data_IF_670231537462
#
_entry.id   IF_670231537462
#
_cell.length_a   1.000
_cell.length_b   1.000
_cell.length_c   1.000
_cell.angle_alpha   90.00
_cell.angle_beta   90.00
_cell.angle_gamma   90.00
#
_symmetry.space_group_name_H-M   'P 1'
#
loop_
_entity.id
_entity.type
_entity.pdbx_description
1 polymer ?
#
# COMPACT_ATOMS: atom_id res chain seq x y z
N UNK A 1 -33.88 -9.98 -3.53
CA UNK A 1 -32.00 -9.49 -3.48
C UNK A 1 -31.45 -9.28 -4.92
N UNK A 2 -30.80 -8.25 -5.48
CA UNK A 2 -29.91 -8.46 -6.25
C UNK A 2 -28.97 -9.47 -6.87
N UNK A 3 -28.91 -10.42 -7.93
CA UNK A 3 -28.31 -11.51 -7.65
C UNK A 3 -26.85 -11.65 -7.97
N UNK A 4 -26.79 -10.50 -9.07
CA UNK A 4 -25.49 -10.17 -9.90
C UNK A 4 -24.52 -9.27 -9.25
N UNK A 5 -24.99 -8.47 -7.70
CA UNK A 5 -24.09 -7.84 -6.90
C UNK A 5 -23.65 -8.92 -5.61
N UNK A 6 -22.11 -9.30 -5.76
CA UNK A 6 -21.84 -9.84 -4.53
C UNK A 6 -20.34 -8.87 -4.12
N UNK A 7 -19.92 -9.14 -3.33
CA UNK A 7 -19.06 -8.71 -2.59
C UNK A 7 -18.04 -9.93 -3.26
N UNK A 8 -16.50 -9.12 -3.56
CA UNK A 8 -15.06 -9.83 -4.00
C UNK A 8 -13.78 -9.69 -2.69
N UNK A 9 -13.16 -10.62 -2.90
CA UNK A 9 -11.73 -10.65 -1.97
C UNK A 9 -12.54 -11.53 -0.82
N UNK A 10 -11.13 -12.01 -0.31
CA UNK A 10 -11.14 -12.07 1.00
C UNK A 10 -10.76 -11.84 2.11
N UNK A 11 -9.89 -10.60 1.80
CA UNK A 11 -9.17 -9.47 2.74
C UNK A 11 -9.62 -8.55 2.15
N UNK A 12 -9.99 -7.53 3.01
CA UNK A 12 -11.02 -6.05 2.27
C UNK A 12 -11.53 -6.31 1.17
N UNK A 13 -12.53 -7.18 1.63
CA UNK A 13 -13.85 -7.45 0.68
C UNK A 13 -14.28 -6.08 0.46
N UNK A 14 -14.51 -5.90 -0.96
CA UNK A 14 -15.04 -5.03 -2.00
C UNK A 14 -16.14 -5.12 -2.80
N UNK A 15 -17.20 -4.60 -2.72
CA UNK A 15 -18.68 -4.34 -3.53
C UNK A 15 -18.55 -3.35 -4.76
N UNK A 16 -17.48 -2.65 -4.69
CA UNK A 16 -17.04 -1.91 -6.05
C UNK A 16 -17.08 -2.29 -7.33
N UNK A 17 -16.39 -3.46 -7.48
CA UNK A 17 -15.90 -3.79 -8.69
C UNK A 17 -17.16 -4.73 -8.62
N UNK A 18 -18.57 -5.29 -8.35
CA UNK A 18 -19.69 -5.43 -8.88
C UNK A 18 -20.41 -4.32 -9.26
N UNK A 19 -20.70 -3.47 -8.47
CA UNK A 19 -21.34 -2.10 -8.91
C UNK A 19 -21.02 -1.51 -9.97
N UNK A 20 -19.86 -1.62 -10.25
CA UNK A 20 -18.93 -0.78 -11.85
C UNK A 20 -19.61 -1.64 -12.89
N UNK A 21 -19.57 -3.62 -12.71
CA UNK A 21 -20.01 -4.09 -13.64
C UNK A 21 -21.61 -4.42 -14.15
N UNK A 22 -22.25 -3.89 -12.97
CA UNK A 22 -23.97 -3.37 -13.35
C UNK A 22 -24.15 -2.24 -13.62
N UNK A 23 -23.21 -0.91 -14.10
CA UNK A 23 -23.45 -0.27 -14.30
C UNK A 23 -24.59 1.04 -12.73
N UNK A 24 -23.78 0.35 -11.82
CA UNK A 24 -24.84 0.80 -10.51
C UNK A 24 -23.96 2.66 -10.15
N UNK A 25 -24.44 3.50 -10.31
CA UNK A 25 -23.84 4.77 -9.85
C UNK A 25 -23.64 4.61 -8.57
N UNK A 26 -21.89 5.01 -8.13
CA UNK A 26 -21.53 5.36 -6.97
C UNK A 26 -21.15 6.87 -6.56
N UNK A 27 -21.94 7.18 -5.95
CA UNK A 27 -21.37 8.90 -5.31
C UNK A 27 -21.00 8.91 -4.13
N UNK A 28 -19.98 9.96 -4.14
CA UNK A 28 -19.67 10.46 -2.82
C UNK A 28 -20.91 11.19 -1.87
N UNK A 29 -20.51 11.04 -0.34
CA UNK A 29 -21.26 11.74 0.22
C UNK A 29 -20.88 12.73 1.70
N UNK A 30 -21.07 13.14 2.03
CA UNK A 30 -20.77 14.01 3.45
C UNK A 30 -20.44 13.21 4.58
N UNK A 31 -21.65 11.71 4.46
CA UNK A 31 -21.12 11.07 5.84
C UNK A 31 -19.63 10.52 5.98
N UNK A 32 -19.53 10.94 7.03
CA UNK A 32 -18.05 10.52 8.05
C UNK A 32 -18.00 8.87 8.32
N UNK A 33 -17.08 7.91 8.12
CA UNK A 33 -17.35 6.66 9.04
C UNK A 33 -15.95 6.91 9.76
N UNK A 34 -15.79 6.69 11.61
CA UNK A 34 -14.76 7.32 12.05
C UNK A 34 -14.35 5.51 12.30
N UNK A 35 -12.79 4.96 11.98
CA UNK A 35 -12.41 3.90 12.52
C UNK A 35 -11.69 3.97 13.78
N UNK A 36 -12.37 3.66 14.65
CA UNK A 36 -11.14 4.07 15.98
C UNK A 36 -10.26 2.55 16.12
N UNK A 37 -9.81 1.46 14.76
CA UNK A 37 -8.84 0.87 14.95
C UNK A 37 -8.53 -0.05 15.93
N UNK A 38 -7.28 -0.75 15.69
CA UNK A 38 -7.14 -2.16 16.87
C UNK A 38 -5.87 -1.01 17.43
N UNK A 39 -5.97 -0.93 18.77
CA UNK A 39 -4.63 -0.43 19.29
C UNK A 39 -4.05 -1.36 20.15
N UNK A 40 -4.22 -2.75 20.32
CA UNK A 40 -3.03 -4.07 20.71
C UNK A 40 -2.23 -3.93 19.80
N UNK A 41 -1.26 -3.71 19.87
CA UNK A 41 -0.09 -4.10 18.37
C UNK A 41 0.24 -6.00 18.25
N UNK A 42 -0.09 -6.91 19.62
CA UNK A 42 -0.39 -8.42 19.26
C UNK A 42 -1.53 -8.73 18.27
N UNK A 43 -2.46 -8.44 18.90
CA UNK A 43 -3.55 -8.14 17.91
C UNK A 43 -3.47 -8.26 16.75
N UNK A 44 -2.91 -7.06 16.37
CA UNK A 44 -2.82 -6.05 15.48
C UNK A 44 -1.03 -7.48 13.96
N UNK A 45 -0.52 -7.53 14.65
CA UNK A 45 0.47 -8.60 13.92
C UNK A 45 -0.19 -10.02 14.11
N UNK A 46 -1.14 -10.57 14.57
CA UNK A 46 -1.68 -11.70 14.22
C UNK A 46 -2.67 -11.56 13.25
N UNK A 47 -3.59 -10.56 12.66
CA UNK A 47 -4.34 -10.24 11.98
C UNK A 47 -3.42 -9.63 10.75
N UNK A 48 -2.36 -9.60 10.87
CA UNK A 48 -1.64 -9.36 9.67
C UNK A 48 -0.57 -10.46 8.77
N UNK A 49 -0.72 -11.59 9.69
CA UNK A 49 -0.37 -12.60 9.54
C UNK A 49 -1.74 -14.10 9.04
N UNK A 50 -2.28 -13.46 9.32
CA UNK A 50 -3.72 -14.41 9.00
C UNK A 50 -3.75 -13.50 7.78
N UNK A 51 -3.65 -11.99 7.17
CA UNK A 51 -4.02 -11.63 6.48
C UNK A 51 -3.19 -12.10 5.16
N UNK A 52 -1.72 -11.93 5.59
CA UNK A 52 -0.86 -12.22 4.76
C UNK A 52 -1.70 -13.68 4.16
N UNK A 53 -1.48 -14.69 4.58
CA UNK A 53 -1.96 -16.17 3.97
C UNK A 53 -2.90 -16.41 3.01
N UNK A 54 -3.60 -15.38 3.33
CA UNK A 54 -4.92 -15.41 2.90
C UNK A 54 -4.64 -14.69 1.27
N UNK A 55 -4.31 -13.62 1.30
CA UNK A 55 -3.73 -13.24 0.03
C UNK A 55 -1.98 -13.53 -0.60
N UNK A 56 -2.09 -14.51 0.07
CA UNK A 56 -0.39 -15.65 -1.19
C UNK A 56 -1.16 -16.49 -1.64
N UNK A 57 -2.56 -16.71 -0.97
CA UNK A 57 -3.56 -17.94 -1.69
C UNK A 57 -4.46 -17.40 -2.84
N UNK A 58 -4.60 -16.09 -2.19
CA UNK A 58 -5.38 -15.13 -3.86
C UNK A 58 -4.37 -15.09 -4.40
N UNK A 59 -3.21 -14.56 -4.44
CA UNK A 59 -2.19 -14.07 -5.35
C UNK A 59 -1.79 -15.58 -6.09
N UNK A 60 -1.68 -16.68 -5.55
CA UNK A 60 -1.58 -17.81 -6.51
C UNK A 60 -2.79 -18.29 -7.42
N UNK A 61 -3.56 -17.85 -7.19
CA UNK A 61 -4.95 -17.54 -8.32
C UNK A 61 -5.07 -16.76 -9.54
N UNK A 62 -4.57 -15.27 -8.72
CA UNK A 62 -4.53 -14.00 -9.32
C UNK A 62 -3.26 -13.72 -9.86
N UNK A 63 -2.38 -14.08 -10.23
CA UNK A 63 -0.62 -13.31 -10.15
C UNK A 63 -0.59 -12.04 -9.93
N UNK A 64 -1.64 -11.43 -10.54
CA UNK A 64 -0.89 -9.84 -11.43
C UNK A 64 -2.88 -9.17 -11.37
N UNK A 65 -3.47 -9.41 -9.91
CA UNK A 65 -4.51 -8.86 -9.49
C UNK A 65 -4.54 -7.45 -8.25
N UNK A 66 -4.48 -6.54 -8.91
CA UNK A 66 -3.81 -5.15 -8.41
C UNK A 66 -4.40 -5.05 -7.44
N UNK A 67 -5.46 -5.09 -6.57
CA UNK A 67 -5.87 -4.78 -5.45
C UNK A 67 -4.99 -6.10 -4.13
N UNK A 68 -5.05 -7.16 -4.47
CA UNK A 68 -4.33 -8.47 -4.21
C UNK A 68 -2.86 -8.13 -3.58
N UNK A 69 -2.47 -7.56 -4.79
CA UNK A 69 -0.65 -7.10 -4.72
C UNK A 69 -0.79 -5.95 -3.77
N UNK A 70 -1.54 -4.97 -4.35
CA UNK A 70 -1.50 -3.43 -3.84
C UNK A 70 -1.72 -3.98 -1.59
N UNK A 71 -2.56 -5.28 -1.25
CA UNK A 71 -2.83 -5.49 -0.08
C UNK A 71 -1.51 -6.20 0.82
N UNK A 72 -0.59 -7.18 -0.11
CA UNK A 72 0.39 -7.44 0.29
C UNK A 72 1.37 -6.68 0.06
N UNK A 73 1.98 -5.42 -0.62
CA UNK A 73 2.85 -4.70 -0.38
C UNK A 73 2.18 -3.60 0.98
N UNK A 74 0.76 -3.47 1.17
CA UNK A 74 0.63 -2.96 2.51
C UNK A 74 0.79 -3.35 3.67
N UNK A 75 0.81 -4.30 4.07
CA UNK A 75 1.22 -5.60 4.88
C UNK A 75 2.84 -5.46 5.01
N UNK A 76 3.52 -5.58 3.54
CA UNK A 76 5.06 -5.40 4.12
C UNK A 76 5.20 -4.01 4.45
N UNK A 77 4.95 -3.38 4.26
CA UNK A 77 5.06 -1.83 4.87
C UNK A 77 4.65 -1.57 6.01
N UNK A 78 3.76 -2.31 6.72
CA UNK A 78 3.40 -2.18 7.85
C UNK A 78 4.18 -3.25 8.60
N UNK A 79 4.99 -3.88 8.34
CA UNK A 79 6.67 -5.00 8.45
C UNK A 79 7.62 -3.93 8.46
N UNK A 80 7.38 -2.96 7.91
CA UNK A 80 8.69 -2.07 7.40
C UNK A 80 9.63 -3.09 6.35
N UNK A 81 9.40 -3.77 5.44
CA UNK A 81 9.85 -4.97 4.84
C UNK A 81 9.83 -3.90 3.50
N UNK A 82 10.41 -3.04 3.11
CA UNK A 82 10.83 -2.21 2.22
C UNK A 82 10.80 -2.90 0.93
N UNK A 83 11.70 -3.91 0.87
CA UNK A 83 12.12 -4.61 -0.21
C UNK A 83 10.89 -5.23 -1.20
N UNK A 84 10.05 -5.95 -0.15
CA UNK A 84 8.89 -6.96 -0.08
C UNK A 84 7.82 -5.79 -0.77
N UNK A 85 7.41 -4.40 -0.14
CA UNK A 85 6.44 -3.93 -0.42
C UNK A 85 6.90 -3.22 -1.79
N UNK A 86 8.03 -2.70 -2.33
CA UNK A 86 8.59 -2.01 -3.35
C UNK A 86 8.05 -2.69 -4.53
N UNK A 87 8.43 -4.01 -4.80
CA UNK A 87 8.04 -4.80 -5.78
C UNK A 87 6.53 -5.28 -5.57
N UNK A 88 5.48 -5.44 -4.73
CA UNK A 88 4.56 -5.51 -4.60
C UNK A 88 3.65 -4.37 -5.01
N UNK A 89 3.76 -3.54 -4.47
CA UNK A 89 3.07 -1.85 -4.94
C UNK A 89 3.45 -1.52 -6.31
N UNK A 90 4.78 -1.65 -6.77
CA UNK A 90 4.76 -1.72 -8.19
C UNK A 90 4.30 -2.00 -9.48
N UNK A 91 4.28 -3.31 -9.03
CA UNK A 91 3.24 -4.56 -9.45
C UNK A 91 1.75 -4.01 -9.76
N UNK A 92 1.35 -3.81 -8.63
CA UNK A 92 -0.44 -2.92 -8.50
C UNK A 92 -0.35 -2.08 -9.09
N UNK A 93 0.75 -0.47 -9.30
CA UNK A 93 0.05 -0.20 -9.72
C UNK A 93 0.66 0.18 -11.24
N UNK A 94 1.12 -0.97 -11.48
CA UNK A 94 1.39 -1.04 -13.37
C UNK A 94 0.14 -1.78 -13.94
N UNK A 95 -0.84 -2.41 -13.19
CA UNK A 95 -2.06 -3.03 -13.54
C UNK A 95 -3.02 -2.33 -12.85
N UNK A 96 -3.13 -1.15 -12.01
CA UNK A 96 -3.99 -0.32 -12.09
C UNK A 96 -4.85 0.26 -13.09
N UNK A 97 -6.11 0.85 -13.53
CA UNK A 97 -6.82 2.27 -14.16
C UNK A 97 -6.07 2.91 -13.25
N UNK A 98 -6.44 4.57 -13.50
CA UNK A 98 -6.09 5.43 -12.84
C UNK A 98 -7.10 5.81 -11.99
N UNK A 99 -8.45 4.79 -12.31
CA UNK A 99 -9.70 5.37 -11.74
C UNK A 99 -9.56 4.08 -10.61
N UNK A 100 -8.99 3.58 -10.31
CA UNK A 100 -8.79 2.74 -8.76
C UNK A 100 -8.73 2.84 -7.23
N UNK A 101 -9.30 2.45 -7.23
CA UNK A 101 -9.61 3.41 -5.71
C UNK A 101 -8.34 3.39 -4.96
N UNK A 102 -7.34 2.47 -5.30
CA UNK A 102 -5.82 2.04 -4.83
C UNK A 102 -4.83 2.98 -4.95
N UNK A 103 -5.18 3.56 -6.33
CA UNK A 103 -3.85 4.49 -6.97
C UNK A 103 -3.33 5.29 -6.06
N UNK A 104 -4.21 5.75 -5.61
CA UNK A 104 -3.77 7.34 -4.64
C UNK A 104 -2.99 7.47 -3.62
N UNK A 105 -3.42 5.72 -2.95
CA UNK A 105 -2.31 5.37 -1.83
C UNK A 105 -1.35 4.38 -2.29
N UNK A 106 -1.21 4.27 -3.39
CA UNK A 106 -0.41 3.37 -4.06
C UNK A 106 1.19 4.12 -4.25
N UNK A 107 0.35 5.73 -4.72
CA UNK A 107 1.41 6.81 -5.14
C UNK A 107 2.32 7.38 -3.19
N UNK A 108 1.39 7.64 -1.84
CA UNK A 108 1.81 7.45 -0.95
C UNK A 108 2.64 6.76 -0.31
N UNK A 109 2.26 5.38 -0.71
CA UNK A 109 3.31 4.41 -0.07
C UNK A 109 4.30 4.45 -0.69
N UNK A 110 4.50 4.01 -2.42
CA UNK A 110 5.63 4.15 -2.51
C UNK A 110 6.68 5.53 -2.20
N UNK A 111 6.12 6.95 -2.54
CA UNK A 111 6.44 7.84 -1.58
C UNK A 111 6.93 7.86 -0.68
N UNK A 112 6.65 6.91 0.21
CA UNK A 112 7.54 6.61 1.54
C UNK A 112 8.57 6.43 1.58
N UNK A 113 8.98 5.63 0.98
CA UNK A 113 10.17 4.89 0.75
C UNK A 113 11.60 5.54 1.66
N UNK A 114 12.06 4.86 3.20
CA UNK A 114 13.29 5.45 3.64
C UNK A 114 14.25 5.50 2.57
N UNK A 115 15.30 6.71 2.69
CA UNK A 115 16.25 6.70 1.59
C UNK A 115 17.28 5.52 1.96
N UNK A 116 17.55 5.16 0.83
CA UNK A 116 18.11 3.88 0.84
C UNK A 116 19.85 4.28 1.59
N UNK A 117 19.93 3.34 2.76
CA UNK A 117 21.18 3.32 3.49
C UNK A 117 22.80 3.29 2.61
N UNK A 118 22.64 2.94 1.34
CA UNK A 118 23.71 2.96 0.60
C UNK A 118 23.62 4.49 -0.08
N UNK A 119 22.60 5.46 -0.01
CA UNK A 119 22.94 6.82 -0.31
C UNK A 119 23.45 7.76 1.02
N UNK A 120 23.49 7.35 1.94
CA UNK A 120 23.30 8.26 3.15
C UNK A 120 25.30 8.15 3.32
N UNK A 121 26.00 7.43 2.84
CA UNK A 121 27.71 7.37 2.48
C UNK A 121 28.55 8.59 1.82
N UNK A 122 27.49 9.10 1.02
CA UNK A 122 28.22 10.79 0.83
C UNK A 122 28.01 12.07 0.99
N UNK A 123 27.83 11.92 2.28
CA UNK A 123 28.55 13.45 3.09
C UNK A 123 29.43 12.85 3.99
N UNK A 124 30.99 12.72 3.35
CA UNK A 124 32.17 12.97 3.79
C UNK A 124 32.29 13.86 4.74
N UNK A 125 32.94 14.39 5.91
CA UNK A 125 33.10 15.69 6.39
C UNK A 125 34.48 16.00 6.15
N UNK A 126 34.58 16.28 5.23
CA UNK A 126 35.93 16.57 4.13
C UNK A 126 35.67 18.19 3.97
N UNK A 127 34.97 19.18 4.01
CA UNK A 127 34.50 20.64 3.26
C UNK A 127 34.54 21.66 5.06
N UNK A 128 34.77 21.27 5.81
CA UNK A 128 34.24 22.47 6.77
C UNK A 128 35.80 22.76 7.38
N UNK A 129 36.77 22.67 6.63
CA UNK A 129 38.02 23.47 7.62
C UNK A 129 38.97 24.53 6.08
N UNK A 130 38.35 23.97 5.07
CA UNK A 130 38.78 25.26 4.13
C UNK A 130 37.76 26.70 3.89
N UNK A 131 36.71 27.50 4.62
CA UNK A 131 36.70 29.18 4.77
C UNK A 131 36.65 29.63 6.21
N UNK A 132 38.09 29.02 7.05
CA UNK A 132 38.64 29.94 8.11
C UNK A 132 40.05 30.48 8.05
N UNK A 133 40.62 30.22 6.89
CA UNK A 133 41.98 31.09 6.84
C UNK A 133 41.91 31.91 5.70
N UNK A 134 41.35 33.25 5.69
CA UNK A 134 41.37 33.80 4.26
C UNK A 134 40.71 35.11 4.91
N UNK A 135 41.10 35.84 5.77
CA UNK A 135 40.84 37.44 5.81
C UNK A 135 41.98 37.77 6.38
N UNK A 136 43.10 38.64 5.67
CA UNK A 136 43.93 39.77 6.31
C UNK A 136 43.20 40.83 6.00
#
# INVERSE_FOLDING_TARGET
MREDVRWTYAVHEQILPALRRVNVPVQWTEVTVRHTGYTDPALRERKLQRDCKILEAELAKRPDDPFVLFNLGAIAVERQDWSTALGHLQRSLRRSAPTDSIVRKLFALLARRPPDASMVRDASPGNAEAMARGKA
#
